data_IF_809446651618
#
_entry.id   IF_809446651618
#
_cell.length_a   1.000
_cell.length_b   1.000
_cell.length_c   1.000
_cell.angle_alpha   90.00
_cell.angle_beta   90.00
_cell.angle_gamma   90.00
#
_symmetry.space_group_name_H-M   'P 1'
#
loop_
_entity.id
_entity.type
_entity.pdbx_description
1 polymer ?
#
# COMPACT_ATOMS: atom_id res chain seq x y z
N UNK A 1 -4.25 5.24 11.61
CA UNK A 1 -3.24 6.10 12.29
C UNK A 1 -2.44 6.52 10.98
N UNK A 2 -1.93 7.96 10.72
CA UNK A 2 -1.41 8.64 10.06
C UNK A 2 0.13 7.91 9.73
N UNK A 3 0.36 7.13 8.54
CA UNK A 3 1.66 6.36 8.58
C UNK A 3 2.92 8.08 7.54
N UNK A 4 3.79 8.09 8.57
CA UNK A 4 5.06 9.19 7.39
C UNK A 4 5.47 8.52 6.59
N UNK A 5 6.10 8.85 6.05
CA UNK A 5 7.77 8.44 5.37
C UNK A 5 8.47 7.77 6.07
N UNK A 6 9.17 8.37 7.17
CA UNK A 6 9.97 8.32 8.22
C UNK A 6 9.19 6.77 9.01
N UNK A 7 7.98 6.57 9.27
CA UNK A 7 7.59 5.44 9.42
C UNK A 7 7.49 4.18 8.78
N UNK A 8 6.74 4.16 7.70
CA UNK A 8 7.06 3.71 6.49
C UNK A 8 8.58 2.88 6.13
N UNK A 9 9.60 4.14 5.87
CA UNK A 9 10.71 3.94 5.54
C UNK A 9 11.32 2.54 6.56
N UNK A 10 11.03 2.60 8.16
CA UNK A 10 11.71 1.65 8.77
C UNK A 10 11.51 0.75 8.43
N UNK A 11 9.98 0.65 8.67
CA UNK A 11 9.71 -0.89 8.56
C UNK A 11 9.87 -1.58 7.32
N UNK A 12 9.72 -0.48 6.30
CA UNK A 12 10.36 -1.38 4.72
C UNK A 12 11.77 -1.77 4.79
N UNK A 13 12.71 -1.25 5.79
CA UNK A 13 13.85 -1.54 5.45
C UNK A 13 14.15 -2.93 6.13
N UNK A 14 13.51 -3.49 7.22
CA UNK A 14 13.70 -4.40 7.97
C UNK A 14 12.36 -5.48 7.43
N UNK A 15 12.03 -5.49 6.32
CA UNK A 15 10.87 -6.14 5.54
C UNK A 15 11.91 -7.17 4.69
N UNK A 16 11.36 -8.34 4.34
CA UNK A 16 11.56 -9.36 3.62
C UNK A 16 11.56 -8.93 2.07
N UNK A 17 12.27 -9.04 0.83
CA UNK A 17 11.90 -8.92 0.22
C UNK A 17 10.00 -9.51 -0.65
N UNK A 18 9.68 -10.32 -0.24
CA UNK A 18 8.48 -10.48 -0.26
C UNK A 18 7.31 -9.75 0.44
N UNK A 19 7.78 -9.35 1.51
CA UNK A 19 7.03 -8.16 2.27
C UNK A 19 6.72 -7.26 1.81
N UNK A 20 7.95 -6.80 1.12
CA UNK A 20 8.33 -5.47 0.67
C UNK A 20 7.38 -5.28 -0.57
N UNK A 21 7.60 -6.53 -1.28
CA UNK A 21 6.84 -6.69 -3.00
C UNK A 21 5.25 -6.37 -2.28
N UNK A 22 4.81 -7.28 -1.14
CA UNK A 22 3.22 -6.84 -0.87
C UNK A 22 2.88 -5.81 -0.38
N UNK A 23 3.91 -4.57 0.37
CA UNK A 23 3.64 -3.62 0.87
C UNK A 23 3.59 -2.39 -0.41
N UNK A 24 4.62 -2.79 -1.43
CA UNK A 24 4.60 -1.62 -2.52
C UNK A 24 3.57 -1.87 -3.57
N UNK A 25 2.52 -3.50 -3.51
CA UNK A 25 1.36 -3.80 -3.80
C UNK A 25 0.08 -2.86 -3.50
N UNK A 26 0.08 -2.86 -2.16
CA UNK A 26 -0.83 -2.45 -0.83
C UNK A 26 -0.62 -0.63 -1.32
N UNK A 27 0.47 -0.06 -0.89
CA UNK A 27 0.84 0.65 -1.59
C UNK A 27 -0.04 1.57 -2.96
N UNK A 28 1.42 1.04 -4.12
CA UNK A 28 0.60 1.32 -5.59
C UNK A 28 -0.91 1.02 -5.26
N UNK A 29 -1.59 0.08 -5.40
CA UNK A 29 -2.88 0.39 -5.45
C UNK A 29 -3.95 0.92 -5.25
N UNK A 30 -3.12 1.39 -3.38
CA UNK A 30 -4.30 1.88 -2.66
C UNK A 30 -5.09 0.55 -2.12
N UNK A 31 -5.37 -0.67 -2.34
CA UNK A 31 -6.23 -1.85 -1.88
C UNK A 31 -5.89 -2.42 -0.71
N UNK A 32 -7.05 -2.97 -0.13
CA UNK A 32 -7.12 -3.91 1.36
C UNK A 32 -6.10 -5.52 1.30
N UNK A 33 -5.57 -5.32 2.49
CA UNK A 33 -4.63 -6.48 2.57
C UNK A 33 -5.29 -7.72 1.99
N UNK A 34 -6.51 -7.93 2.51
CA UNK A 34 -7.32 -9.17 1.79
C UNK A 34 -7.70 -9.09 -0.01
N UNK A 35 -7.42 -7.69 -1.01
CA UNK A 35 -7.65 -7.86 -2.01
C UNK A 35 -6.31 -7.76 -2.87
N UNK A 36 -5.34 -7.15 -1.96
CA UNK A 36 -3.54 -7.36 -2.47
C UNK A 36 -3.57 -8.46 -2.56
N UNK A 37 -3.60 -9.57 -1.55
CA UNK A 37 -2.95 -10.98 -1.75
C UNK A 37 -3.99 -11.97 -2.79
N UNK A 38 -4.68 -11.34 -3.42
CA UNK A 38 -5.57 -12.30 -4.31
C UNK A 38 -5.43 -11.66 -5.84
N UNK A 39 -4.09 -10.39 -5.80
CA UNK A 39 -4.02 -10.19 -7.22
C UNK A 39 -3.44 -11.16 -7.83
N UNK A 40 -3.45 -11.56 -9.33
CA UNK A 40 -3.35 -12.67 -10.28
C UNK A 40 -2.68 -11.58 -11.43
N UNK A 41 -1.69 -12.55 -12.16
CA UNK A 41 -1.47 -12.48 -13.68
C UNK A 41 -2.21 -12.56 -14.32
N UNK A 42 -3.44 -13.52 -14.10
CA UNK A 42 -4.60 -13.24 -15.17
C UNK A 42 -5.68 -12.03 -14.81
N UNK A 43 -5.24 -11.59 -13.87
CA UNK A 43 -5.93 -9.83 -13.70
C UNK A 43 -5.36 -8.97 -14.57
N UNK A 44 -4.35 -9.12 -14.68
CA UNK A 44 -3.54 -8.07 -15.69
C UNK A 44 -3.87 -8.16 -17.23
N UNK A 45 -4.21 -7.46 -18.17
CA UNK A 45 -4.99 -7.36 -19.47
C UNK A 45 -5.02 -5.96 -19.91
N UNK A 46 -3.38 -5.71 -20.90
CA UNK A 46 -3.06 -4.97 -21.45
C UNK A 46 -2.67 -3.71 -20.89
N UNK A 47 -3.20 -2.97 -20.61
CA UNK A 47 -2.52 -1.06 -19.68
C UNK A 47 -2.84 -1.45 -18.51
N UNK A 48 -3.62 -2.64 -17.82
CA UNK A 48 -4.17 -2.23 -16.69
C UNK A 48 -4.42 -3.49 -15.71
N UNK A 49 -4.52 -3.43 -13.98
CA UNK A 49 -4.60 -4.66 -13.24
C UNK A 49 -6.13 -4.23 -12.85
N UNK A 50 -6.66 -5.08 -13.32
CA UNK A 50 -8.08 -5.42 -12.87
C UNK A 50 -8.10 -5.90 -11.30
N UNK A 51 -9.01 -4.72 -10.82
CA UNK A 51 -8.73 -5.22 -8.89
C UNK A 51 -10.52 -5.24 -9.12
N UNK A 52 -11.36 -6.12 -8.13
CA UNK A 52 -12.14 -6.74 -7.80
C UNK A 52 -11.97 -6.70 -6.26
N UNK A 53 -12.93 -5.65 -5.29
CA UNK A 53 -13.08 -5.59 -3.59
C UNK A 53 -13.81 -6.35 -3.38
N UNK A 54 -13.43 -7.55 -2.42
CA UNK A 54 -14.05 -8.53 -1.60
C UNK A 54 -15.34 -7.58 -1.22
N UNK A 55 -15.21 -6.49 -0.43
CA UNK A 55 -15.72 -5.84 0.51
C UNK A 55 -17.36 -4.95 0.10
N UNK A 56 -16.68 -4.59 -0.97
CA UNK A 56 -17.22 -3.55 -1.80
C UNK A 56 -17.99 -3.72 -3.06
N UNK A 57 -17.71 -4.93 -3.65
CA UNK A 57 -18.23 -5.44 -4.73
C UNK A 57 -17.41 -4.81 -5.85
N UNK A 58 -16.81 -3.68 -5.86
CA UNK A 58 -16.06 -2.87 -6.48
C UNK A 58 -15.28 -3.15 -7.94
N UNK A 59 -15.55 -2.92 -8.93
CA UNK A 59 -14.25 -3.46 -9.74
C UNK A 59 -13.43 -1.62 -10.21
N UNK A 60 -12.65 -2.16 -10.40
CA UNK A 60 -11.38 -1.03 -10.76
C UNK A 60 -10.17 -1.82 -11.79
N UNK A 61 -10.03 -0.72 -12.57
CA UNK A 61 -9.12 -0.72 -13.30
C UNK A 61 -7.63 0.11 -13.24
N UNK A 62 -7.02 -0.31 -12.86
CA UNK A 62 -5.55 0.70 -12.27
C UNK A 62 -4.64 0.69 -13.46
N UNK A 63 -3.81 1.39 -13.76
CA UNK A 63 -3.39 2.05 -15.17
C UNK A 63 -2.25 1.31 -14.90
N UNK A 64 -1.36 0.88 -15.76
CA UNK A 64 -0.12 0.52 -15.39
C UNK A 64 1.16 1.49 -16.37
N UNK A 65 0.08 1.98 -17.19
CA UNK A 65 0.90 3.18 -18.38
C UNK A 65 -0.18 4.38 -17.92
N UNK A 66 0.66 5.19 -18.35
CA UNK A 66 -0.11 6.65 -18.13
C UNK A 66 -0.28 7.09 -19.89
N UNK A 67 -1.40 8.00 -19.99
CA UNK A 67 -1.80 8.32 -21.32
C UNK A 67 -0.92 9.09 -22.01
N UNK A 68 0.10 9.47 -21.78
CA UNK A 68 1.23 9.48 -22.88
C UNK A 68 2.09 8.44 -22.95
N UNK A 69 1.96 7.54 -22.28
CA UNK A 69 2.18 5.98 -22.67
C UNK A 69 3.44 5.90 -22.04
N UNK A 70 4.10 6.36 -21.10
CA UNK A 70 4.81 6.10 -19.99
C UNK A 70 4.51 5.44 -18.89
N UNK A 71 5.35 4.34 -18.25
CA UNK A 71 5.22 3.71 -17.13
C UNK A 71 4.96 4.50 -15.96
N UNK A 72 3.59 3.90 -15.21
CA UNK A 72 3.35 3.82 -14.09
C UNK A 72 4.41 3.67 -12.84
N UNK A 73 4.21 3.82 -11.84
CA UNK A 73 5.21 3.02 -10.70
C UNK A 73 4.91 1.54 -10.32
N UNK A 74 3.24 1.33 -10.62
CA UNK A 74 2.85 0.06 -10.43
C UNK A 74 3.37 -0.44 -11.48
N UNK A 75 3.28 -0.06 -13.04
CA UNK A 75 3.35 -1.14 -13.88
C UNK A 75 5.22 -1.59 -13.94
N UNK A 76 6.00 -0.48 -13.79
CA UNK A 76 7.16 -0.78 -13.37
C UNK A 76 7.58 -1.72 -12.64
N UNK A 77 6.61 -1.62 -11.16
CA UNK A 77 7.17 -2.67 -10.63
C UNK A 77 6.56 -4.16 -11.13
N UNK A 78 5.58 -4.47 -11.65
CA UNK A 78 5.09 -5.72 -12.62
C UNK A 78 5.91 -6.11 -13.78
N UNK A 79 6.66 -5.41 -14.23
CA UNK A 79 7.37 -5.75 -15.24
C UNK A 79 8.23 -6.13 -14.75
N UNK A 80 9.11 -5.95 -13.76
CA UNK A 80 10.45 -6.36 -12.81
C UNK A 80 9.82 -7.92 -12.05
N UNK A 81 8.68 -8.44 -11.97
CA UNK A 81 8.33 -9.15 -11.68
C UNK A 81 8.50 -11.09 -12.14
N UNK A 82 8.92 -11.90 -12.12
CA UNK A 82 8.64 -13.08 -12.19
C UNK A 82 7.51 -13.63 -12.39
N UNK A 83 6.90 -13.68 -13.76
CA UNK A 83 5.58 -14.26 -13.61
C UNK A 83 5.54 -15.76 -13.88
N UNK A 84 6.91 -16.83 -13.08
CA UNK A 84 6.30 -17.98 -12.93
C UNK A 84 5.02 -18.20 -11.74
N UNK A 85 4.99 -17.37 -11.20
CA UNK A 85 3.51 -17.69 -9.98
C UNK A 85 2.78 -17.05 -10.72
N UNK A 86 1.16 -18.06 -10.28
CA UNK A 86 -0.04 -17.22 -10.43
C UNK A 86 -0.45 -16.00 -9.59
N UNK A 87 0.01 -15.47 -8.51
CA UNK A 87 -0.42 -14.55 -7.84
C UNK A 87 0.55 -13.26 -8.24
N UNK A 88 0.27 -11.74 -7.86
CA UNK A 88 1.27 -11.05 -8.15
C UNK A 88 1.99 -10.72 -6.35
N UNK A 89 1.24 -11.48 -4.97
CA UNK A 89 2.02 -11.15 -3.95
C UNK A 89 2.18 -12.96 -3.58
N UNK A 90 3.36 -13.30 -4.01
CA UNK A 90 4.06 -14.24 -3.81
C UNK A 90 5.31 -14.49 -2.67
N UNK A 91 5.60 -15.57 -2.01
CA UNK A 91 7.31 -15.83 -1.62
C UNK A 91 8.15 -15.82 -2.25
N UNK A 92 8.75 -16.31 -2.07
CA UNK A 92 10.44 -16.11 -2.86
C UNK A 92 10.24 -17.93 -3.39
N UNK A 93 9.47 -18.64 -2.71
CA UNK A 93 9.12 -19.74 -3.21
C UNK A 93 7.79 -20.29 -3.98
N UNK A 94 7.37 -18.66 -4.20
CA UNK A 94 6.24 -19.03 -5.45
C UNK A 94 4.62 -19.24 -4.99
N UNK A 95 4.71 -19.46 -3.30
CA UNK A 95 3.73 -19.47 -2.90
C UNK A 95 2.39 -18.47 -2.53
N UNK A 96 1.30 -18.32 -2.67
CA UNK A 96 1.03 -17.29 -2.41
C UNK A 96 0.43 -16.59 -1.16
N UNK A 97 0.94 -15.19 -0.85
CA UNK A 97 0.73 -14.60 0.42
C UNK A 97 -0.53 -14.79 1.09
N UNK A 98 -0.71 -15.67 2.26
CA UNK A 98 -1.99 -16.06 2.90
C UNK A 98 -1.57 -14.95 4.14
N UNK A 99 -3.06 -14.69 4.88
CA UNK A 99 -3.40 -13.99 5.76
C UNK A 99 -2.15 -13.72 7.71
N UNK A 100 -2.49 -14.96 7.46
CA UNK A 100 -1.18 -15.66 8.59
C UNK A 100 0.25 -15.51 8.20
N UNK A 101 0.60 -15.39 6.86
CA UNK A 101 1.99 -15.38 6.57
C UNK A 101 2.17 -13.88 6.30
N UNK A 102 1.31 -13.25 6.01
CA UNK A 102 1.48 -12.08 5.92
C UNK A 102 1.94 -11.05 7.61
N UNK A 103 1.06 -11.55 8.15
CA UNK A 103 0.69 -10.84 9.69
C UNK A 103 2.33 -11.64 10.53
N UNK A 104 2.54 -12.60 10.32
CA UNK A 104 4.07 -13.45 10.30
C UNK A 104 5.20 -12.93 10.03
N UNK A 105 5.36 -11.61 9.17
CA UNK A 105 6.37 -10.84 8.29
C UNK A 105 6.71 -9.63 8.81
N UNK A 106 5.48 -9.24 8.83
CA UNK A 106 5.21 -7.90 9.19
C UNK A 106 5.45 -7.42 10.58
N UNK A 107 4.79 -8.38 11.26
CA UNK A 107 4.93 -8.12 12.64
C UNK A 107 6.11 -8.16 13.00
N UNK A 108 7.44 -9.35 12.75
CA UNK A 108 8.80 -9.27 12.73
C UNK A 108 9.25 -7.83 12.81
N UNK A 109 9.80 -7.75 11.31
CA UNK A 109 9.71 -6.35 10.66
C UNK A 109 9.69 -5.11 11.38
N UNK A 110 8.13 -4.66 11.71
CA UNK A 110 8.11 -3.92 12.90
C UNK A 110 8.41 -3.87 13.54
N UNK A 111 8.73 -4.88 14.93
CA UNK A 111 8.93 -5.04 16.03
C UNK A 111 11.07 -4.76 15.79
N UNK A 112 11.42 -5.22 14.60
CA UNK A 112 13.03 -4.88 14.48
C UNK A 112 13.15 -3.63 14.52
N UNK A 113 12.21 -2.54 13.20
CA UNK A 113 12.17 -1.48 13.49
C UNK A 113 12.08 -0.25 14.30
N UNK A 114 10.63 -0.94 15.33
CA UNK A 114 10.87 0.11 16.52
C UNK A 114 12.30 -0.17 17.39
N UNK A 115 12.56 -1.88 17.29
CA UNK A 115 14.03 -1.37 18.82
C UNK A 115 14.70 -0.47 17.95
N UNK A 116 15.21 -0.93 17.04
CA UNK A 116 16.00 0.15 15.92
C UNK A 116 16.06 1.54 16.69
N UNK A 117 14.68 2.19 16.04
CA UNK A 117 14.33 3.27 16.87
C UNK A 117 15.02 3.86 18.48
N UNK A 118 14.37 2.85 18.57
CA UNK A 118 14.73 2.78 20.64
C UNK A 118 15.77 3.29 20.80
N UNK A 119 16.68 1.96 20.21
CA UNK A 119 18.53 2.28 20.73
C UNK A 119 18.75 2.95 19.71
N UNK A 120 18.61 4.09 19.10
CA UNK A 120 19.10 4.97 18.70
C UNK A 120 18.36 6.30 19.55
N UNK A 121 17.54 6.17 20.60
CA UNK A 121 16.92 6.99 21.65
C UNK A 121 15.56 7.57 20.97
N UNK A 122 15.14 7.42 20.05
CA UNK A 122 13.73 8.07 19.08
C UNK A 122 12.43 7.07 19.53
N UNK A 123 12.45 7.26 21.17
CA UNK A 123 10.83 6.54 21.69
C UNK A 123 10.17 6.88 21.14
N UNK A 124 9.49 8.27 20.64
CA UNK A 124 8.67 8.34 19.58
C UNK A 124 7.86 7.89 18.54
N UNK A 125 9.66 7.62 17.69
CA UNK A 125 9.46 7.36 16.78
C UNK A 125 9.01 5.52 16.75
N UNK A 126 9.68 4.97 17.70
CA UNK A 126 9.37 3.43 18.00
C UNK A 126 8.06 3.54 18.80
N UNK A 127 7.24 4.13 19.34
CA UNK A 127 5.91 3.94 20.02
C UNK A 127 5.02 4.34 18.42
N UNK A 128 5.76 5.35 17.66
CA UNK A 128 4.75 5.59 16.41
C UNK A 128 4.92 3.95 15.37
N UNK A 129 5.86 3.44 15.22
CA UNK A 129 6.23 2.23 14.61
C UNK A 129 5.63 1.16 15.04
N UNK A 130 5.32 1.10 16.25
CA UNK A 130 4.63 -0.30 16.65
C UNK A 130 3.42 0.20 16.62
N UNK A 131 2.58 1.39 16.38
CA UNK A 131 1.31 1.77 16.12
C UNK A 131 0.78 1.25 14.55
N UNK A 132 1.70 1.18 13.88
CA UNK A 132 1.90 0.86 12.23
C UNK A 132 1.13 -0.41 12.51
N UNK A 133 -0.28 -0.45 10.86
CA UNK A 133 -0.58 -1.78 11.04
C UNK A 133 -0.35 -1.94 9.62
N UNK A 134 -0.16 -3.07 8.81
CA UNK A 134 -0.37 -3.26 7.21
C UNK A 134 -1.47 -2.78 6.61
N UNK A 135 -3.16 -2.66 7.08
CA UNK A 135 -3.94 -1.71 6.64
C UNK A 135 -3.72 -0.66 6.57
N UNK A 136 -2.93 0.16 7.48
CA UNK A 136 -2.73 1.42 7.29
C UNK A 136 -1.78 1.95 6.19
N UNK A 137 -1.58 0.85 5.48
CA UNK A 137 -1.14 1.65 4.03
C UNK A 137 -2.37 1.98 2.92
N UNK A 138 -3.15 1.39 3.05
CA UNK A 138 -4.15 2.21 2.64
C UNK A 138 -4.89 3.33 2.78
N UNK A 139 -4.74 3.81 3.82
CA UNK A 139 -4.66 5.40 4.16
C UNK A 139 -3.96 5.77 3.63
N UNK A 140 -2.89 5.18 4.09
CA UNK A 140 -1.22 6.33 3.96
C UNK A 140 -1.11 6.06 2.02
N UNK A 141 -1.27 5.71 0.93
CA UNK A 141 -1.52 5.64 -0.42
C UNK A 141 -2.97 6.49 -0.82
N UNK A 142 -3.55 6.54 0.27
CA UNK A 142 -4.94 7.59 -0.45
C UNK A 142 -4.45 9.20 0.33
N UNK A 143 -3.28 9.38 1.22
CA UNK A 143 -3.16 10.96 1.91
C UNK A 143 -2.04 11.68 1.00
N UNK A 144 -0.85 10.17 0.39
CA UNK A 144 -0.05 10.72 -0.60
C UNK A 144 -0.79 11.47 -2.53
N UNK A 145 -1.75 11.05 -2.59
CA UNK A 145 -2.41 11.38 -3.51
C UNK A 145 -3.24 13.04 -3.32
N UNK A 146 -2.38 14.24 -4.17
CA UNK A 146 -2.85 15.47 -4.12
C UNK A 146 -4.48 15.82 -4.64
N UNK A 147 -5.10 14.80 -5.77
CA UNK A 147 -6.57 14.90 -5.51
C UNK A 147 -7.24 14.22 -4.78
N UNK A 148 -8.56 14.51 -3.96
CA UNK A 148 -9.19 14.18 -3.50
C UNK A 148 -10.25 12.82 -4.60
N UNK A 149 -10.14 13.49 -5.57
CA UNK A 149 -11.04 12.64 -6.39
C UNK A 149 -10.26 11.15 -6.75
N UNK A 150 -9.32 11.55 -7.02
CA UNK A 150 -7.75 10.56 -7.64
C UNK A 150 -7.79 9.34 -6.31
N UNK A 151 -7.52 9.95 -4.91
CA UNK A 151 -7.58 8.88 -4.24
C UNK A 151 -9.10 8.42 -4.06
N UNK A 152 -10.21 9.23 -3.85
CA UNK A 152 -11.43 8.22 -4.17
C UNK A 152 -11.71 7.10 -4.85
N UNK A 153 -11.21 7.56 -6.16
CA UNK A 153 -11.36 6.34 -7.38
C UNK A 153 -10.59 5.08 -7.08
N UNK A 154 -9.11 5.63 -6.93
CA UNK A 154 -7.90 4.20 -6.39
C UNK A 154 -8.46 3.78 -5.35
N UNK A 155 -8.99 4.16 -3.99
CA UNK A 155 -10.24 3.86 -2.97
C UNK A 155 -11.30 2.81 -3.56
N UNK A 156 -11.78 3.27 -4.89
CA UNK A 156 -12.92 2.42 -5.03
C UNK A 156 -14.27 2.92 -4.01
N UNK A 157 -14.12 4.29 -3.71
CA UNK A 157 -15.35 4.70 -2.83
C UNK A 157 -16.44 5.14 -3.48
N UNK A 158 -17.69 4.64 -3.10
CA UNK A 158 -18.83 4.98 -4.05
C UNK A 158 -19.00 6.56 -3.32
N UNK A 159 -18.82 6.92 -2.27
CA UNK A 159 -18.96 8.50 -1.74
C UNK A 159 -17.62 8.97 -1.45
N UNK A 160 -17.25 10.34 -1.40
CA UNK A 160 -16.59 11.25 -1.33
C UNK A 160 -16.36 11.26 -0.05
N UNK A 161 -17.53 11.69 1.36
CA UNK A 161 -17.33 11.43 2.48
C UNK A 161 -16.41 10.35 2.98
N UNK A 162 -16.36 9.47 2.90
CA UNK A 162 -15.52 8.52 3.23
C UNK A 162 -13.96 8.95 3.10
N UNK A 163 -13.39 9.17 1.73
CA UNK A 163 -12.09 9.81 1.31
C UNK A 163 -12.25 11.11 1.98
N UNK A 164 -12.44 12.05 2.59
CA UNK A 164 -12.19 12.89 3.14
C UNK A 164 -12.25 12.82 4.25
N UNK A 165 -12.25 11.65 5.52
CA UNK A 165 -11.92 11.27 6.94
C UNK A 165 -10.43 10.74 7.15
N UNK A 166 -10.09 10.22 5.51
CA UNK A 166 -8.36 9.88 5.12
C UNK A 166 -7.75 11.36 5.47
N UNK A 167 -7.94 12.20 4.51
CA UNK A 167 -7.20 13.02 4.20
C UNK A 167 -7.33 14.53 5.47
N UNK A 168 -8.63 14.46 6.30
CA UNK A 168 -8.64 15.16 7.43
C UNK A 168 -7.53 14.84 8.32
N UNK A 169 -6.67 13.62 8.11
CA UNK A 169 -5.61 13.23 9.23
C UNK A 169 -4.30 13.89 8.59
N UNK A 170 -4.29 14.84 7.64
CA UNK A 170 -2.71 15.71 7.76
C UNK A 170 -3.30 16.98 7.95
N UNK A 171 -4.17 17.41 8.28
CA UNK A 171 -4.94 18.80 7.76
C UNK A 171 -4.90 19.33 6.27
N UNK A 172 -6.14 20.69 6.04
CA UNK A 172 -6.27 20.96 5.15
C UNK A 172 -4.86 22.62 5.62
N UNK A 173 -4.26 22.55 4.27
CA UNK A 173 -3.41 23.96 4.32
C UNK A 173 -4.41 25.12 3.92
N UNK A 174 -4.53 26.09 4.38
CA UNK A 174 -5.69 26.97 3.78
C UNK A 174 -4.57 28.19 3.93
N UNK A 175 -4.44 28.64 3.39
CA UNK A 175 -3.95 30.60 3.52
C UNK A 175 -4.91 31.59 4.47
N UNK A 176 -4.12 32.22 5.24
CA UNK A 176 -5.12 33.24 5.67
C UNK A 176 -5.52 34.05 5.10
N UNK A 177 -6.74 34.89 5.62
CA UNK A 177 -7.77 35.59 5.10
C UNK A 177 -6.63 36.68 4.72
N UNK A 178 -5.54 37.40 5.36
CA UNK A 178 -4.73 38.57 4.86
C UNK A 178 -3.91 38.67 6.16
#
# INVERSE_FOLDING_TARGET
>A
MYITDEIWNAVYEEAASDLRLTMDLAYLTGQRPADVRKMRWADVDGEYLFVGQGKTAMKLRIRLRRADGSQTALGTLLDQLDRSTPTLAATKEGKPISEKMLRLRFEPARKAAAEKAAKAGDTELAKAIMGFQFRDIRPKAASDIESLEQASDLLGHTTQGMTRRVYRRIGKAVDPTK
#
